data_IF_111500406779
#
_entry.id   IF_111500406779
#
_cell.length_a   1.000
_cell.length_b   1.000
_cell.length_c   1.000
_cell.angle_alpha   90.00
_cell.angle_beta   90.00
_cell.angle_gamma   90.00
#
_symmetry.space_group_name_H-M   'P 1'
#
loop_
_entity.id
_entity.type
_entity.pdbx_description
1 polymer ?
#
# COMPACT_ATOMS: atom_id res chain seq x y z
N UNK A 1 12.11 19.34 5.83
CA UNK A 1 10.76 18.95 5.11
C UNK A 1 9.58 17.37 5.19
N UNK A 2 8.65 17.69 5.11
CA UNK A 2 7.71 16.92 5.53
C UNK A 2 6.88 16.26 4.63
N UNK A 3 6.85 14.91 4.30
CA UNK A 3 6.15 14.28 3.38
C UNK A 3 4.33 13.78 3.83
N UNK A 4 3.38 13.52 3.29
CA UNK A 4 2.26 12.97 3.65
C UNK A 4 1.70 11.90 2.92
N UNK A 5 1.95 10.73 3.01
CA UNK A 5 0.68 9.62 1.81
C UNK A 5 -0.65 9.21 3.06
N UNK A 6 -1.11 8.16 2.17
CA UNK A 6 -2.08 7.37 2.24
C UNK A 6 -1.90 5.95 1.55
N UNK A 7 -2.61 5.09 2.68
CA UNK A 7 -3.09 3.88 1.64
C UNK A 7 -3.28 2.80 2.47
N UNK A 8 -3.27 1.66 2.23
CA UNK A 8 -3.08 0.25 3.22
C UNK A 8 -3.57 -1.00 2.68
N UNK A 9 -4.28 -1.50 3.05
CA UNK A 9 -4.94 -3.03 2.64
C UNK A 9 -6.09 -3.20 2.15
N UNK A 10 -6.62 -3.30 1.04
CA UNK A 10 -7.43 -3.94 0.33
C UNK A 10 -7.83 -5.41 0.47
N UNK A 11 -8.92 -5.68 1.25
CA UNK A 11 -9.11 -6.75 1.55
C UNK A 11 -10.57 -7.21 0.21
N UNK A 12 -10.49 -8.24 -0.41
CA UNK A 12 -11.48 -8.64 -1.78
C UNK A 12 -12.35 -9.43 -1.21
N UNK A 13 -13.81 -8.69 -2.15
CA UNK A 13 -15.10 -9.43 -1.74
C UNK A 13 -15.50 -10.62 -1.14
N UNK A 14 -14.22 -11.69 -1.16
CA UNK A 14 -14.19 -12.86 -0.51
C UNK A 14 -14.26 -12.71 1.20
N UNK A 15 -13.28 -11.89 1.27
CA UNK A 15 -12.95 -11.90 2.89
C UNK A 15 -11.70 -12.26 2.67
N UNK A 16 -11.03 -13.28 1.57
CA UNK A 16 -10.12 -14.06 1.86
C UNK A 16 -8.44 -13.44 1.21
N UNK A 17 -8.29 -12.64 0.56
CA UNK A 17 -7.11 -11.87 -0.23
C UNK A 17 -7.10 -10.39 0.04
N UNK A 18 -5.59 -10.31 0.12
CA UNK A 18 -5.32 -8.91 -0.10
C UNK A 18 -4.60 -8.08 -0.91
N UNK A 19 -4.80 -7.07 -1.84
CA UNK A 19 -3.90 -6.70 -2.73
C UNK A 19 -2.59 -6.03 -2.58
N UNK A 20 -1.83 -6.45 -3.32
CA UNK A 20 -0.51 -5.79 -3.21
C UNK A 20 -0.35 -5.43 -4.46
N UNK A 21 0.79 -4.24 -5.02
CA UNK A 21 1.63 -4.22 -5.89
C UNK A 21 2.69 -4.69 -5.62
N UNK A 22 3.29 -4.74 -7.05
CA UNK A 22 4.92 -5.20 -7.30
C UNK A 22 5.33 -4.20 -8.18
N UNK A 23 6.81 -3.78 -7.75
CA UNK A 23 7.90 -3.29 -8.36
C UNK A 23 9.13 -4.11 -8.40
N UNK A 24 9.62 -3.81 -9.71
CA UNK A 24 10.76 -4.58 -9.57
C UNK A 24 11.80 -3.94 -9.07
N UNK A 25 12.86 -4.90 -8.35
CA UNK A 25 13.75 -4.57 -7.52
C UNK A 25 15.22 -3.96 -8.27
N UNK A 26 15.32 -2.75 -8.18
CA UNK A 26 15.69 -2.36 -8.85
C UNK A 26 18.00 -2.69 -9.06
N UNK A 27 17.72 -3.01 -7.71
CA UNK A 27 19.41 -3.96 -7.31
C UNK A 27 19.47 -5.33 -7.30
N UNK A 28 18.82 -5.86 -8.19
CA UNK A 28 18.82 -7.30 -8.65
C UNK A 28 19.25 -7.50 -9.93
N UNK A 29 20.33 -8.38 -10.13
CA UNK A 29 21.24 -8.04 -11.56
C UNK A 29 20.10 -8.68 -12.32
N UNK A 30 19.37 -9.89 -11.79
CA UNK A 30 18.12 -10.68 -12.94
C UNK A 30 16.98 -10.15 -13.61
N UNK A 31 16.42 -8.80 -12.78
CA UNK A 31 15.41 -7.86 -13.16
C UNK A 31 14.17 -8.86 -12.95
N UNK A 32 14.65 -10.04 -12.29
CA UNK A 32 12.53 -10.84 -12.19
C UNK A 32 13.00 -10.37 -10.93
N UNK A 33 12.93 -10.14 -9.35
CA UNK A 33 12.82 -9.94 -8.49
C UNK A 33 11.59 -8.65 -7.99
N UNK A 34 10.58 -9.29 -7.39
CA UNK A 34 9.33 -8.10 -7.07
C UNK A 34 9.80 -8.06 -5.85
N UNK A 35 9.39 -6.61 -5.61
CA UNK A 35 9.43 -6.35 -4.03
C UNK A 35 7.77 -5.65 -4.15
N UNK A 36 6.88 -6.71 -3.06
CA UNK A 36 5.45 -6.25 -3.18
C UNK A 36 5.41 -5.56 -1.72
N UNK A 37 4.20 -4.64 -1.77
CA UNK A 37 4.09 -3.33 -1.16
C UNK A 37 2.14 -3.24 -1.05
N UNK A 38 1.60 -2.60 -0.55
CA UNK A 38 0.67 -1.93 -0.16
C UNK A 38 0.41 -1.28 -1.33
N UNK A 39 -0.61 -0.91 -2.23
CA UNK A 39 -0.73 0.81 -2.45
C UNK A 39 -0.80 1.97 -1.55
N UNK A 40 -0.28 2.64 -2.27
CA UNK A 40 -0.18 4.09 -1.10
C UNK A 40 0.48 5.23 -2.37
N UNK A 41 -0.04 6.53 -1.75
CA UNK A 41 0.70 7.61 -2.49
C UNK A 41 0.16 8.97 -1.82
N UNK A 42 0.79 10.05 -2.18
CA UNK A 42 0.68 11.41 -1.61
C UNK A 42 -0.43 12.12 -1.51
N UNK A 43 -0.64 12.50 -0.49
CA UNK A 43 -2.05 13.29 -0.33
C UNK A 43 -1.76 14.33 -1.12
N UNK A 44 -2.99 14.67 -1.91
CA UNK A 44 -3.02 16.33 -2.48
C UNK A 44 -3.73 17.63 -1.83
N UNK A 45 -3.05 18.52 -2.33
CA UNK A 45 -3.95 19.47 -1.99
C UNK A 45 -5.46 19.27 -1.52
N UNK A 46 -6.07 19.61 -0.53
CA UNK A 46 -7.77 19.89 -0.71
C UNK A 46 -8.15 18.21 0.56
N UNK A 47 -7.42 17.38 -0.58
CA UNK A 47 -7.28 15.93 0.09
C UNK A 47 -7.55 15.67 1.72
N UNK A 48 -8.64 14.65 1.98
CA UNK A 48 -8.35 14.29 3.28
C UNK A 48 -7.54 12.78 3.05
N UNK A 49 -6.83 12.41 4.30
CA UNK A 49 -6.64 10.88 4.00
C UNK A 49 -6.78 9.87 3.51
N UNK A 50 -8.43 9.98 4.11
CA UNK A 50 -9.46 8.63 3.67
C UNK A 50 -9.49 9.11 1.98
N UNK A 51 -9.83 10.01 1.58
CA UNK A 51 -9.83 10.43 0.22
C UNK A 51 -8.36 10.05 -0.98
N UNK A 52 -7.25 10.49 -0.40
CA UNK A 52 -6.30 9.82 -0.95
C UNK A 52 -6.07 8.73 -1.08
N UNK A 53 -6.38 7.87 0.43
CA UNK A 53 -5.86 6.69 0.09
C UNK A 53 -6.98 5.81 -0.78
N UNK A 54 -7.68 6.59 -0.75
CA UNK A 54 -8.95 5.61 -2.16
C UNK A 54 -8.37 5.83 -3.53
N UNK A 55 -8.34 7.15 -3.78
CA UNK A 55 -7.40 7.26 -4.83
C UNK A 55 -6.71 7.02 -5.52
N UNK A 56 -5.61 6.67 -4.78
CA UNK A 56 -3.98 6.24 -5.13
C UNK A 56 -4.36 4.73 -5.21
N UNK A 57 -5.42 3.91 -4.53
CA UNK A 57 -5.53 2.37 -4.87
C UNK A 57 -6.05 2.35 -5.76
N UNK A 58 -7.08 3.28 -6.48
CA UNK A 58 -7.96 3.25 -7.82
C UNK A 58 -6.73 3.17 -8.98
N UNK A 59 -5.58 4.32 -8.61
CA UNK A 59 -4.95 4.95 -9.46
C UNK A 59 -3.91 3.93 -9.56
N UNK A 60 -3.06 2.88 -8.79
CA UNK A 60 -2.45 2.07 -9.22
C UNK A 60 -2.78 0.84 -9.57
N UNK A 61 -4.03 0.13 -8.53
CA UNK A 61 -4.55 -0.94 -8.77
C UNK A 61 -5.86 -1.44 -9.69
N UNK A 62 -6.72 -0.39 -9.94
CA UNK A 62 -7.69 -0.31 -10.65
C UNK A 62 -8.77 -0.69 -9.83
N UNK A 63 -8.62 -0.66 -8.54
CA UNK A 63 -9.64 -1.25 -7.77
C UNK A 63 -10.24 -0.13 -7.02
N UNK A 64 -11.99 -0.10 -7.16
CA UNK A 64 -12.35 0.79 -6.31
C UNK A 64 -13.11 0.09 -5.30
N UNK A 65 -12.51 0.70 -4.21
CA UNK A 65 -12.11 0.22 -2.66
C UNK A 65 -13.52 1.62 -1.30
N UNK A 66 -14.24 0.70 -0.17
CA UNK A 66 -14.63 1.74 0.82
C UNK A 66 -13.76 1.37 1.83
N UNK A 67 -13.01 2.49 2.23
CA UNK A 67 -12.42 1.90 3.86
C UNK A 67 -13.31 1.43 5.07
N UNK A 68 -13.23 0.65 5.40
CA UNK A 68 -13.54 -0.49 6.79
C UNK A 68 -13.01 0.24 7.93
N UNK A 69 -11.32 0.78 7.98
CA UNK A 69 -10.81 0.96 9.59
C UNK A 69 -9.69 1.34 9.16
N UNK A 70 -9.32 2.53 10.60
CA UNK A 70 -7.77 3.28 10.13
C UNK A 70 -7.25 2.13 10.91
N UNK A 71 -5.84 1.71 10.53
CA UNK A 71 -4.62 1.24 11.13
C UNK A 71 -3.74 1.93 11.66
N UNK A 72 -3.56 3.56 11.95
CA UNK A 72 -3.12 4.67 12.42
C UNK A 72 -2.26 5.38 11.29
N UNK A 73 -0.51 5.41 11.98
CA UNK A 73 -0.15 6.32 11.12
C UNK A 73 1.26 5.63 11.40
N UNK A 74 2.16 5.67 10.40
CA UNK A 74 3.62 5.67 10.59
C UNK A 74 3.99 6.84 10.63
N UNK A 75 5.17 7.22 11.16
CA UNK A 75 5.74 7.96 10.69
C UNK A 75 7.55 7.82 11.02
N UNK A 76 8.54 8.26 10.28
CA UNK A 76 9.89 8.10 10.26
C UNK A 76 10.50 8.68 9.92
N UNK A 77 11.96 9.07 9.95
CA UNK A 77 12.88 10.41 9.21
C UNK A 77 13.75 9.28 8.11
N UNK A 78 13.89 9.43 7.38
CA UNK A 78 15.13 9.43 6.43
C UNK A 78 15.87 10.42 5.57
N UNK A 79 17.11 10.47 4.75
CA UNK A 79 17.72 11.35 4.11
C UNK A 79 17.51 10.47 2.50
N UNK A 80 17.53 12.00 1.76
CA UNK A 80 17.34 12.07 0.13
C UNK A 80 18.00 13.51 -0.03
N UNK A 81 18.88 13.24 -0.73
CA UNK A 81 19.55 14.45 -1.56
C UNK A 81 20.18 15.16 -0.40
N UNK A 82 20.69 15.07 0.72
CA UNK A 82 21.22 15.65 1.52
C UNK A 82 20.45 16.09 2.71
N UNK A 83 18.69 15.49 2.67
CA UNK A 83 18.50 16.52 3.14
C UNK A 83 17.49 15.41 4.39
N UNK A 84 17.19 16.05 5.21
CA UNK A 84 16.63 15.35 6.19
C UNK A 84 15.04 15.01 6.09
N UNK A 85 14.03 14.28 5.92
CA UNK A 85 12.77 13.82 5.24
C UNK A 85 11.73 13.30 6.61
N UNK A 86 10.65 14.04 6.53
CA UNK A 86 10.15 12.92 7.73
C UNK A 86 8.66 12.83 7.33
N UNK A 87 8.93 11.74 7.13
CA UNK A 87 7.64 10.47 5.97
C UNK A 87 6.10 10.47 7.31
N UNK A 88 5.13 10.73 6.44
CA UNK A 88 4.09 10.60 7.47
C UNK A 88 3.38 9.47 6.54
N UNK A 89 3.03 7.87 7.04
CA UNK A 89 1.98 7.68 6.30
C UNK A 89 0.83 7.58 6.95
N UNK A 90 -0.50 7.62 6.34
CA UNK A 90 -1.83 7.40 7.08
C UNK A 90 -2.11 5.65 6.52
N UNK A 91 -2.56 4.89 7.06
CA UNK A 91 -2.71 3.79 6.98
C UNK A 91 -4.17 2.92 7.36
N UNK A 92 -4.93 2.37 6.00
CA UNK A 92 -6.26 1.95 6.52
C UNK A 92 -6.50 0.54 5.87
N UNK A 93 -8.11 -0.22 6.54
CA UNK A 93 -8.29 -1.25 5.73
C UNK A 93 -9.14 -0.90 4.75
N UNK A 94 -9.36 -1.46 3.97
CA UNK A 94 -10.81 -1.15 2.70
C UNK A 94 -11.08 -2.15 2.46
N UNK A 95 -12.06 -2.31 2.24
CA UNK A 95 -13.26 -3.65 1.22
C UNK A 95 -13.09 -3.20 -0.30
N UNK A 96 -12.79 -3.93 -1.27
CA UNK A 96 -13.41 -3.89 -2.74
C UNK A 96 -14.95 -3.83 -2.65
N UNK A 97 -15.42 -2.64 -3.70
CA UNK A 97 -16.29 -2.19 -4.27
C UNK A 97 -16.79 -2.59 -6.00
N UNK A 98 -15.40 -2.89 -6.63
CA UNK A 98 -15.27 -2.57 -8.30
C UNK A 98 -14.10 -2.58 -8.54
N UNK A 99 -14.11 -2.60 -10.11
CA UNK A 99 -13.19 -2.06 -10.54
C UNK A 99 -12.10 -3.49 -11.30
N UNK A 100 -11.32 -3.33 -12.19
CA UNK A 100 -10.45 -4.18 -12.55
C UNK A 100 -9.05 -4.37 -12.26
N UNK A 101 -8.14 -5.40 -11.84
CA UNK A 101 -7.29 -4.85 -12.14
C UNK A 101 -6.27 -4.34 -13.02
N UNK A 102 -5.56 -2.96 -12.95
CA UNK A 102 -4.77 -2.78 -14.18
C UNK A 102 -3.64 -1.86 -12.98
N UNK A 103 -2.39 -2.60 -13.56
CA UNK A 103 -1.46 -2.07 -12.90
C UNK A 103 -0.79 -0.37 -13.52
N UNK A 104 -0.46 0.38 -12.96
CA UNK A 104 -0.10 1.68 -13.02
C UNK A 104 1.12 1.52 -13.55
N UNK A 105 1.03 1.70 -15.41
CA UNK A 105 2.82 1.10 -15.87
C UNK A 105 3.85 2.26 -15.84
N UNK A 106 3.70 3.10 -15.73
CA UNK A 106 4.48 4.36 -14.35
C UNK A 106 5.49 3.79 -13.30
N UNK A 107 4.97 3.18 -12.45
CA UNK A 107 4.54 3.27 -11.14
C UNK A 107 4.69 1.50 -10.21
N UNK A 108 4.32 1.08 -11.15
CA UNK A 108 4.10 0.02 -10.56
C UNK A 108 3.94 -1.56 -11.70
N UNK A 109 4.75 -2.66 -11.65
CA UNK A 109 5.37 -3.44 -12.48
C UNK A 109 4.18 -4.41 -12.61
N UNK A 110 3.68 -5.16 -11.03
CA UNK A 110 2.63 -6.10 -10.99
C UNK A 110 1.34 -5.64 -9.83
N UNK A 111 0.23 -5.94 -10.23
CA UNK A 111 -0.84 -6.14 -8.79
C UNK A 111 -1.28 -7.28 -8.96
N UNK A 112 -1.86 -7.65 -7.55
CA UNK A 112 -2.40 -8.93 -7.25
C UNK A 112 -2.94 -9.00 -6.15
N UNK A 113 -4.26 -9.89 -6.18
CA UNK A 113 -4.43 -10.52 -5.00
C UNK A 113 -4.08 -11.76 -4.49
N UNK A 114 -3.71 -11.83 -3.51
CA UNK A 114 -2.92 -13.14 -2.38
C UNK A 114 -3.97 -13.18 -0.89
N UNK A 115 -3.38 -14.51 -1.00
CA UNK A 115 -4.06 -14.56 0.48
C UNK A 115 -3.55 -14.50 1.65
N UNK A 116 -4.99 -13.27 2.65
CA UNK A 116 -4.22 -12.92 3.43
C UNK A 116 -3.47 -13.52 4.74
N UNK A 117 -3.09 -14.77 4.30
CA UNK A 117 -2.52 -15.20 5.50
C UNK A 117 -0.49 -15.25 4.70
N UNK A 118 -0.84 -14.99 3.61
CA UNK A 118 0.50 -14.81 3.09
C UNK A 118 1.25 -13.49 3.00
N UNK A 119 0.34 -12.52 3.50
CA UNK A 119 0.64 -10.97 3.25
C UNK A 119 1.85 -10.50 3.95
N UNK A 120 1.64 -10.63 5.21
CA UNK A 120 3.23 -10.38 6.17
C UNK A 120 4.37 -11.27 5.66
N UNK A 121 4.82 -12.28 4.72
CA UNK A 121 5.51 -12.86 4.08
C UNK A 121 5.97 -12.58 3.40
N UNK A 122 4.95 -11.79 2.18
CA UNK A 122 5.49 -11.25 1.06
C UNK A 122 5.80 -9.56 0.81
N UNK A 123 5.37 -9.26 2.27
CA UNK A 123 5.89 -7.65 2.31
C UNK A 123 6.82 -7.39 2.33
N UNK A 124 7.68 -6.41 1.16
CA UNK A 124 9.06 -6.46 1.11
C UNK A 124 9.70 -5.47 2.58
N UNK A 125 8.94 -4.51 3.05
CA UNK A 125 9.05 -3.16 3.80
C UNK A 125 8.75 -3.64 5.30
N UNK A 126 10.10 -3.74 5.97
CA UNK A 126 9.75 -4.22 7.66
C UNK A 126 8.13 -3.48 8.16
N UNK A 127 8.19 -2.07 8.32
CA UNK A 127 7.19 -1.09 8.78
C UNK A 127 6.01 -1.57 8.32
N UNK A 128 5.64 -1.73 7.22
CA UNK A 128 4.58 -3.12 6.40
C UNK A 128 4.63 -3.69 7.38
N UNK A 129 5.44 -4.85 7.40
CA UNK A 129 5.09 -5.80 8.18
C UNK A 129 4.69 -5.68 9.51
N UNK A 130 5.37 -4.86 10.25
CA UNK A 130 5.18 -5.28 11.54
C UNK A 130 3.66 -4.27 11.74
N UNK A 131 3.35 -3.44 10.88
CA UNK A 131 1.65 -2.87 10.93
C UNK A 131 1.01 -4.16 10.49
N UNK A 132 0.59 -4.48 9.62
CA UNK A 132 -0.26 -5.88 8.86
C UNK A 132 -0.23 -6.60 10.01
N UNK A 133 1.11 -7.30 10.93
CA UNK A 133 0.92 -8.51 11.55
C UNK A 133 0.46 -8.15 12.93
N UNK A 134 0.70 -6.79 13.50
CA UNK A 134 0.36 -5.75 14.35
C UNK A 134 -1.43 -6.06 14.82
N UNK A 135 -1.85 -5.86 13.63
CA UNK A 135 -3.73 -5.71 13.36
C UNK A 135 -4.07 -6.96 12.40
N UNK A 136 -3.18 -8.54 12.39
CA UNK A 136 -3.76 -9.29 11.70
C UNK A 136 -5.37 -10.07 12.14
N UNK A 137 -5.64 -9.63 13.72
CA UNK A 137 -6.75 -10.34 14.10
C UNK A 137 -7.76 -9.36 13.32
N UNK A 138 -7.61 -8.38 13.22
CA UNK A 138 -8.58 -7.29 11.71
C UNK A 138 -8.72 -7.58 10.59
N UNK A 139 -7.87 -8.56 10.37
CA UNK A 139 -8.42 -9.43 8.66
C UNK A 139 -8.77 -10.60 8.57
N UNK A 140 -9.29 -11.34 9.61
CA UNK A 140 -10.15 -12.17 9.73
C UNK A 140 -11.75 -12.10 9.73
#
# INVERSE_FOLDING_TARGET
MDEVSAGGLVIDKSGLQGLLIGRRDQKDPTGTKILWSRPKGHIEEGETPEQAAIREVAEETGINSDITKSLGVIDFWFMAGGKRIHKTVHHFIFKEIGGLLTPQESEVDEVGWFPLSDIVGLLAYPDEKKLIAKNSELLV
#
